data_IF_923110188397
#
_entry.id   IF_923110188397
#
_cell.length_a   1.000
_cell.length_b   1.000
_cell.length_c   1.000
_cell.angle_alpha   90.00
_cell.angle_beta   90.00
_cell.angle_gamma   90.00
#
_symmetry.space_group_name_H-M   'P 1'
#
loop_
_entity.id
_entity.type
_entity.pdbx_description
1 polymer ?
#
# COMPACT_ATOMS: atom_id res chain seq x y z
N UNK A 1 16.68 13.06 10.15
CA UNK A 1 16.64 12.06 10.29
C UNK A 1 15.72 11.05 10.66
N UNK A 2 16.19 11.06 12.64
CA UNK A 2 14.81 10.29 13.12
C UNK A 2 13.62 10.51 12.98
N UNK A 3 13.06 10.88 12.11
CA UNK A 3 11.71 10.72 11.54
C UNK A 3 11.29 9.50 10.43
N UNK A 4 12.57 9.84 9.63
CA UNK A 4 12.11 9.04 8.72
C UNK A 4 13.13 7.52 9.43
N UNK A 5 13.48 7.71 10.29
CA UNK A 5 13.43 6.04 10.56
C UNK A 5 12.56 5.58 11.21
N UNK A 6 12.13 6.74 11.93
CA UNK A 6 10.77 6.11 13.05
C UNK A 6 9.57 5.44 11.88
N UNK A 7 9.43 6.53 10.83
CA UNK A 7 8.94 5.77 9.95
C UNK A 7 9.03 4.43 8.99
N UNK A 8 10.44 3.95 9.20
CA UNK A 8 10.25 2.90 8.50
C UNK A 8 10.44 1.58 8.93
N UNK A 9 10.50 1.49 10.76
CA UNK A 9 10.71 0.92 11.74
C UNK A 9 9.02 0.75 12.25
N UNK A 10 7.94 1.66 12.06
CA UNK A 10 6.84 1.20 12.67
C UNK A 10 5.89 0.54 11.27
N UNK A 11 5.28 -0.08 11.89
CA UNK A 11 3.94 -0.58 10.79
C UNK A 11 2.56 -0.07 11.11
N UNK A 12 2.08 0.85 10.14
CA UNK A 12 0.93 1.50 10.13
C UNK A 12 -0.18 0.85 10.03
N UNK A 13 -1.28 1.26 11.20
CA UNK A 13 -2.88 0.69 10.05
C UNK A 13 -3.42 2.04 9.55
N UNK A 14 -3.53 1.56 8.38
CA UNK A 14 -4.16 2.65 7.42
C UNK A 14 -5.14 2.48 7.01
N UNK A 15 -5.99 3.25 6.36
CA UNK A 15 -7.02 2.71 5.30
C UNK A 15 -7.35 1.83 4.19
N UNK A 16 -5.71 1.33 3.81
CA UNK A 16 -5.19 0.54 3.35
C UNK A 16 -5.30 -1.04 3.70
N UNK A 17 -4.86 -1.24 4.86
CA UNK A 17 -4.35 -2.10 5.48
C UNK A 17 -3.10 -1.57 6.40
N UNK A 18 -2.42 -2.47 7.14
CA UNK A 18 -0.86 -2.55 7.73
C UNK A 18 0.12 -2.30 6.54
N UNK A 19 0.56 -1.27 6.49
CA UNK A 19 1.63 -0.71 5.87
C UNK A 19 3.23 -0.53 6.10
N UNK A 20 4.24 -1.10 5.82
CA UNK A 20 5.81 -0.98 6.11
C UNK A 20 6.29 -0.46 5.15
N UNK A 21 7.52 -0.21 5.68
CA UNK A 21 8.17 0.23 4.55
C UNK A 21 9.99 -0.51 4.54
N UNK A 22 10.68 -0.29 3.72
CA UNK A 22 11.81 -1.28 2.94
C UNK A 22 13.00 0.00 3.66
N UNK A 23 14.10 0.02 3.80
CA UNK A 23 15.32 0.21 3.90
C UNK A 23 15.30 1.79 2.66
N UNK A 24 14.97 1.62 1.39
CA UNK A 24 14.50 2.84 0.32
C UNK A 24 13.47 3.80 1.01
N UNK A 25 12.43 3.17 1.48
CA UNK A 25 11.45 3.71 1.69
C UNK A 25 9.61 3.49 0.82
N UNK A 26 10.36 2.13 0.20
CA UNK A 26 9.24 1.60 -0.68
C UNK A 26 8.27 0.67 -0.03
N UNK A 27 7.22 0.53 0.13
CA UNK A 27 6.25 -0.15 0.64
C UNK A 27 6.57 -1.65 0.49
N UNK A 28 6.41 -2.45 1.52
CA UNK A 28 6.70 -3.87 1.52
C UNK A 28 6.01 -5.00 0.65
N UNK A 29 4.79 -4.80 0.92
CA UNK A 29 3.69 -5.27 0.17
C UNK A 29 2.73 -3.92 -0.41
N UNK A 30 3.22 -5.04 -1.73
CA UNK A 30 1.94 -4.04 -2.91
C UNK A 30 1.18 -4.72 -3.83
N UNK A 31 -0.40 -5.00 -2.55
CA UNK A 31 -1.32 -6.00 -3.59
C UNK A 31 -1.90 -5.33 -4.70
N UNK A 32 -1.55 -5.40 -5.64
CA UNK A 32 -1.76 -4.62 -7.42
C UNK A 32 -3.65 -5.75 -7.64
N UNK A 33 -4.25 -4.65 -7.67
CA UNK A 33 -5.85 -4.97 -8.11
C UNK A 33 -5.78 -5.00 -9.50
N UNK A 34 -6.41 -5.94 -10.16
CA UNK A 34 -6.80 -5.06 -11.56
C UNK A 34 -8.12 -4.95 -11.78
N UNK A 35 -8.69 -3.63 -12.56
CA UNK A 35 -9.96 -3.31 -12.51
C UNK A 35 -10.40 -3.46 -13.92
N UNK A 36 -11.38 -3.75 -14.42
CA UNK A 36 -12.25 -3.82 -15.96
C UNK A 36 -13.57 -2.83 -16.00
N UNK A 37 -13.76 -2.02 -16.42
CA UNK A 37 -14.47 -1.27 -16.95
C UNK A 37 -15.82 -2.20 -17.39
N UNK A 38 -17.02 -2.56 -16.64
CA UNK A 38 -18.22 -2.78 -17.36
C UNK A 38 -18.90 -2.16 -17.25
N UNK A 39 -19.75 -1.79 -18.22
CA UNK A 39 -21.08 -0.59 -17.90
C UNK A 39 -20.81 0.93 -17.23
N UNK A 40 -19.91 1.34 -17.40
CA UNK A 40 -19.46 2.46 -16.97
C UNK A 40 -18.65 2.84 -15.39
N UNK A 41 -18.74 1.24 -14.85
CA UNK A 41 -18.32 0.87 -13.22
C UNK A 41 -17.29 0.13 -13.71
N UNK A 42 -16.20 0.65 -12.65
CA UNK A 42 -15.09 -0.43 -12.16
C UNK A 42 -15.31 -1.35 -11.74
N UNK A 43 -14.88 -2.82 -11.82
CA UNK A 43 -15.32 -4.11 -11.47
C UNK A 43 -14.09 -4.83 -11.29
N UNK A 44 -13.67 -4.87 -9.84
CA UNK A 44 -12.49 -5.93 -9.78
C UNK A 44 -12.47 -7.51 -9.96
N UNK A 45 -11.26 -7.84 -10.89
CA UNK A 45 -11.16 -9.20 -11.31
C UNK A 45 -10.20 -10.11 -10.19
N UNK A 46 -10.82 -11.11 -10.42
CA UNK A 46 -10.11 -12.55 -9.13
C UNK A 46 -8.76 -12.53 -9.60
#
# INVERSE_FOLDING_TARGET
RKLADHIRKTSWRTALGPIEFDRKGDVKVSPYVVWQVKNGKFVELP
#
